data_IF_434610393141
#
_entry.id   IF_434610393141
#
_cell.length_a   1.000
_cell.length_b   1.000
_cell.length_c   1.000
_cell.angle_alpha   90.00
_cell.angle_beta   90.00
_cell.angle_gamma   90.00
#
_symmetry.space_group_name_H-M   'P 1'
#
loop_
_entity.id
_entity.type
_entity.pdbx_description
1 polymer ?
#
# COMPACT_ATOMS: atom_id res chain seq x y z
N UNK A 1 4.91 7.14 -25.74
CA UNK A 1 4.30 7.69 -24.35
C UNK A 1 4.82 7.36 -23.16
N UNK A 2 4.93 8.10 -21.69
CA UNK A 2 5.04 7.73 -20.37
C UNK A 2 4.76 6.97 -19.51
N UNK A 3 5.52 6.05 -19.25
CA UNK A 3 4.71 4.95 -17.85
C UNK A 3 4.19 5.55 -16.43
N UNK A 4 2.78 5.52 -16.26
CA UNK A 4 2.37 5.95 -15.26
C UNK A 4 2.00 5.41 -13.91
N UNK A 5 2.17 3.95 -14.22
CA UNK A 5 2.61 3.25 -12.54
C UNK A 5 4.40 3.35 -12.10
N UNK A 6 4.18 4.21 -11.30
CA UNK A 6 5.72 4.97 -11.46
C UNK A 6 5.36 4.94 -9.72
N UNK A 7 6.54 4.59 -8.77
CA UNK A 7 6.77 4.50 -7.40
C UNK A 7 5.97 5.98 -6.60
N UNK A 8 5.47 5.65 -5.77
CA UNK A 8 4.45 7.28 -5.29
C UNK A 8 3.08 7.75 -5.51
N UNK A 9 2.96 6.76 -6.80
CA UNK A 9 1.43 6.61 -7.32
C UNK A 9 0.37 6.18 -6.55
N UNK A 10 -1.15 6.76 -6.44
CA UNK A 10 -1.68 5.56 -5.78
C UNK A 10 -2.25 5.14 -6.56
N UNK A 11 -3.09 3.41 -6.04
CA UNK A 11 -3.32 2.93 -6.66
C UNK A 11 -4.54 2.61 -5.97
N UNK A 12 -5.73 2.06 -6.83
CA UNK A 12 -7.10 1.19 -6.32
C UNK A 12 -6.66 -0.32 -6.41
N UNK A 13 -6.93 -0.91 -5.54
CA UNK A 13 -6.97 -2.29 -4.83
C UNK A 13 -8.15 -2.93 -5.98
N UNK A 14 -8.44 -3.50 -6.54
CA UNK A 14 -9.17 -4.07 -7.33
C UNK A 14 -10.07 -5.73 -6.85
N UNK A 15 -8.79 -6.55 -6.17
CA UNK A 15 -9.08 -7.93 -6.30
C UNK A 15 -8.47 -8.29 -4.80
N UNK A 16 -9.01 -9.80 -4.23
CA UNK A 16 -8.01 -10.18 -2.95
C UNK A 16 -8.85 -9.35 -2.05
N UNK A 17 -7.93 -9.48 -0.83
CA UNK A 17 -8.58 -9.24 0.47
C UNK A 17 -8.57 -7.56 0.70
N UNK A 18 -7.70 -6.79 -0.11
CA UNK A 18 -7.62 -5.84 0.34
C UNK A 18 -8.27 -4.41 -0.78
N UNK A 19 -9.04 -5.57 -1.46
CA UNK A 19 -10.25 -4.76 -2.51
C UNK A 19 -10.82 -3.88 -2.57
N UNK A 20 -10.80 -2.48 -3.12
CA UNK A 20 -11.58 -0.75 -3.14
C UNK A 20 -10.71 -0.97 -1.62
N UNK A 21 -9.58 -1.31 -1.36
CA UNK A 21 -8.54 0.21 -0.19
C UNK A 21 -7.02 0.72 -1.41
N UNK A 22 -7.36 1.57 -1.10
CA UNK A 22 -6.23 2.83 -1.59
C UNK A 22 -4.73 2.67 -1.25
N UNK A 23 -3.87 2.82 -1.62
CA UNK A 23 -2.96 2.12 -1.86
C UNK A 23 -1.69 3.06 -2.87
N UNK A 24 -0.27 2.97 -2.19
CA UNK A 24 0.61 3.36 -3.14
C UNK A 24 1.83 2.69 -3.34
N UNK A 25 1.78 3.04 -4.43
CA UNK A 25 3.41 1.92 -5.47
C UNK A 25 4.41 2.38 -4.69
N UNK A 26 5.32 1.37 -3.42
CA UNK A 26 6.49 1.56 -3.40
C UNK A 26 7.53 1.57 -4.35
N UNK A 27 7.49 0.39 -5.05
CA UNK A 27 8.56 -0.35 -6.00
C UNK A 27 7.95 -1.02 -7.15
N UNK A 28 7.82 -0.51 -8.34
CA UNK A 28 7.79 -1.61 -9.27
C UNK A 28 8.66 -2.04 -10.05
N UNK A 29 8.07 -3.06 -10.61
CA UNK A 29 8.91 -4.43 -10.82
C UNK A 29 8.31 -4.95 -12.46
N UNK A 30 8.99 -4.50 -13.10
CA UNK A 30 7.95 -4.31 -14.72
C UNK A 30 8.52 -5.92 -15.71
N UNK A 31 9.97 -6.36 -15.33
CA UNK A 31 9.66 -7.93 -15.67
C UNK A 31 9.60 -9.00 -15.39
N UNK A 32 9.09 -9.07 -14.17
CA UNK A 32 8.86 -10.20 -13.59
C UNK A 32 10.55 -10.57 -12.86
N UNK A 33 10.02 -11.70 -12.08
CA UNK A 33 11.01 -12.39 -11.14
C UNK A 33 10.82 -13.71 -11.13
N UNK A 34 11.85 -14.71 -10.67
CA UNK A 34 11.93 -16.38 -10.72
C UNK A 34 10.64 -16.38 -10.00
N UNK A 35 9.98 -15.77 -8.78
CA UNK A 35 8.62 -15.94 -7.96
C UNK A 35 7.93 -15.49 -8.40
N UNK A 36 8.03 -14.75 -9.41
CA UNK A 36 6.24 -13.77 -9.51
C UNK A 36 7.15 -13.19 -11.08
N UNK A 37 6.61 -14.56 -12.52
CA UNK A 37 6.91 -14.24 -13.47
C UNK A 37 5.75 -13.11 -14.74
N UNK A 38 5.42 -12.02 -13.72
CA UNK A 38 4.44 -11.41 -14.31
C UNK A 38 4.89 -9.59 -13.81
N UNK A 39 4.71 -8.86 -14.56
CA UNK A 39 4.59 -7.07 -13.64
C UNK A 39 3.72 -7.32 -12.60
N UNK A 40 4.80 -6.60 -11.35
CA UNK A 40 4.02 -6.60 -10.51
C UNK A 40 4.96 -5.42 -9.62
N UNK A 41 3.43 -4.96 -8.63
CA UNK A 41 4.00 -3.90 -7.77
C UNK A 41 4.10 -4.27 -6.43
N UNK A 42 5.14 -3.82 -5.65
CA UNK A 42 4.57 -3.59 -3.92
C UNK A 42 4.33 -2.41 -3.50
N UNK A 43 3.38 -2.39 -2.90
CA UNK A 43 2.21 -1.48 -2.38
C UNK A 43 2.36 -1.86 -0.53
N UNK A 44 1.99 -0.76 -0.52
CA UNK A 44 1.86 0.03 0.49
C UNK A 44 0.66 0.60 1.06
N UNK A 45 -0.41 0.35 1.88
CA UNK A 45 -1.97 0.25 1.86
C UNK A 45 -2.70 0.59 3.06
N UNK A 46 -3.98 1.54 3.13
CA UNK A 46 -4.72 1.26 4.02
C UNK A 46 -5.42 -0.01 4.07
N UNK A 47 -5.57 -0.21 5.24
CA UNK A 47 -7.00 -1.27 5.78
C UNK A 47 -7.63 -1.33 6.25
N UNK A 48 -7.66 -0.38 7.21
CA UNK A 48 -8.32 0.59 7.85
C UNK A 48 -8.38 1.70 8.02
N UNK A 49 -8.74 2.49 7.24
CA UNK A 49 -9.01 4.12 7.24
C UNK A 49 -9.68 4.69 8.57
N UNK A 50 -8.91 6.23 9.10
CA UNK A 50 -9.36 6.78 10.04
C UNK A 50 -10.63 7.21 9.35
N UNK A 51 -11.35 7.09 10.90
CA UNK A 51 -13.06 7.14 11.15
C UNK A 51 -13.10 8.82 11.34
N UNK A 52 -14.37 9.39 10.36
CA UNK A 52 -14.68 10.58 10.89
C UNK A 52 -14.82 11.03 12.55
N UNK A 53 -14.02 12.61 12.82
CA UNK A 53 -14.19 13.11 13.95
C UNK A 53 -14.82 14.38 14.02
N UNK A 54 -15.63 14.43 14.59
CA UNK A 54 -16.49 15.60 15.48
C UNK A 54 -16.13 16.33 16.50
N UNK A 55 -16.09 17.90 16.94
CA UNK A 55 -15.85 18.52 17.87
C UNK A 55 -16.22 17.73 19.42
N UNK A 56 -17.61 17.49 19.17
CA UNK A 56 -18.31 16.61 20.24
C UNK A 56 -17.59 15.18 21.25
N UNK A 57 -16.06 15.05 20.41
CA UNK A 57 -15.51 13.64 20.66
C UNK A 57 -14.70 14.05 21.36
N UNK A 58 -14.84 13.44 23.11
CA UNK A 58 -13.61 13.06 23.66
C UNK A 58 -12.11 12.81 23.33
N UNK A 59 -11.12 13.22 23.76
CA UNK A 59 -9.75 12.73 23.67
C UNK A 59 -9.45 11.54 23.43
N UNK A 60 -10.05 10.52 23.79
CA UNK A 60 -10.14 8.93 23.84
C UNK A 60 -10.26 8.72 22.65
N UNK A 61 -11.87 8.98 22.42
CA UNK A 61 -12.55 8.54 21.22
C UNK A 61 -11.67 8.90 20.27
N UNK A 62 -11.24 10.36 19.95
CA UNK A 62 -10.34 10.59 18.99
C UNK A 62 -9.48 9.74 18.50
N UNK A 63 -8.24 9.61 19.78
CA UNK A 63 -7.65 9.07 19.44
C UNK A 63 -7.18 7.39 18.88
N UNK A 64 -8.70 6.98 19.43
CA UNK A 64 -8.76 5.27 18.60
C UNK A 64 -9.72 5.79 17.55
N UNK A 65 -10.27 6.58 17.33
CA UNK A 65 -11.08 6.87 15.20
C UNK A 65 -9.93 7.21 14.87
N UNK A 66 -8.72 7.54 15.54
CA UNK A 66 -7.74 8.33 14.30
C UNK A 66 -6.55 7.07 13.79
N UNK A 67 -6.72 6.20 14.58
CA UNK A 67 -5.88 4.72 14.36
C UNK A 67 -5.98 3.80 13.27
N UNK A 68 -4.94 3.98 11.97
CA UNK A 68 -5.05 3.38 10.78
C UNK A 68 -4.25 2.33 11.43
N UNK A 69 -4.63 1.38 10.11
CA UNK A 69 -4.40 -0.23 10.15
C UNK A 69 -3.77 -0.06 8.49
N UNK A 70 -1.85 -0.11 8.63
CA UNK A 70 -1.43 0.01 7.25
C UNK A 70 -1.34 -2.13 6.68
N UNK A 71 -0.82 -1.94 5.41
CA UNK A 71 -0.49 -3.16 4.77
C UNK A 71 0.14 -2.76 3.94
N UNK A 72 1.32 -3.93 3.56
CA UNK A 72 2.02 -4.14 2.91
C UNK A 72 1.76 -5.33 1.81
N UNK A 73 1.47 -5.61 0.53
CA UNK A 73 1.56 -6.05 -0.04
C UNK A 73 2.14 -6.63 -1.83
N UNK A 74 2.25 -7.07 -2.07
CA UNK A 74 3.00 -7.68 -3.84
C UNK A 74 1.28 -7.94 -4.09
N UNK A 75 1.16 -6.92 -5.48
CA UNK A 75 0.23 -7.17 -6.44
C UNK A 75 0.50 -6.77 -7.73
N UNK A 76 0.04 -8.12 -8.29
CA UNK A 76 0.00 -8.22 -9.70
C UNK A 76 -0.61 -6.59 -10.32
N UNK A 77 -0.15 -5.90 -11.75
CA UNK A 77 -0.63 -4.83 -11.93
C UNK A 77 -1.99 -4.83 -12.47
N UNK A 78 -2.49 -5.39 -13.11
CA UNK A 78 -3.83 -5.68 -13.47
C UNK A 78 -4.65 -5.83 -12.23
N UNK A 79 -4.73 -6.36 -11.31
CA UNK A 79 -5.18 -6.07 -9.73
C UNK A 79 -5.04 -4.94 -9.20
N UNK A 80 -4.30 -3.39 -9.69
CA UNK A 80 -4.38 -2.14 -9.47
C UNK A 80 -5.34 -1.21 -10.90
N UNK A 81 -5.88 -0.46 -9.84
CA UNK A 81 -6.36 0.78 -10.58
C UNK A 81 -5.41 2.00 -10.84
N UNK A 82 -4.49 2.24 -11.92
CA UNK A 82 -4.07 3.56 -11.32
C UNK A 82 -4.78 4.80 -11.36
N UNK A 83 -4.52 5.47 -10.14
CA UNK A 83 -4.92 6.40 -10.35
C UNK A 83 -4.30 8.61 -10.84
N UNK A 84 -4.81 9.65 -10.94
CA UNK A 84 -4.22 10.44 -11.11
C UNK A 84 -3.31 11.29 -9.98
N UNK A 85 -3.63 10.80 -9.21
CA UNK A 85 -2.75 11.25 -7.53
C UNK A 85 -1.23 10.47 -7.24
N UNK A 86 -1.01 11.10 -6.77
CA UNK A 86 0.75 11.00 -6.50
C UNK A 86 1.05 11.79 -5.18
N UNK A 87 1.59 10.95 -4.21
CA UNK A 87 1.88 11.04 -2.78
C UNK A 87 3.56 11.42 -2.71
N UNK A 88 4.25 12.20 -2.46
CA UNK A 88 5.59 12.38 -2.24
C UNK A 88 5.91 12.09 -1.01
N UNK A 89 6.25 10.94 -0.24
CA UNK A 89 6.15 10.27 0.62
C UNK A 89 7.70 9.78 0.07
N UNK A 90 9.03 9.94 1.69
CA UNK A 90 10.08 9.20 1.27
C UNK A 90 9.84 7.80 2.03
N UNK A 91 9.24 6.88 1.76
CA UNK A 91 9.28 5.64 1.68
C UNK A 91 10.12 4.81 1.49
N UNK A 92 10.89 4.44 2.33
CA UNK A 92 12.06 3.80 2.95
C UNK A 92 12.13 2.78 2.76
N UNK A 93 12.68 2.22 0.68
CA UNK A 93 12.57 1.25 0.14
C UNK A 93 13.27 -0.04 0.71
N UNK A 94 14.11 0.17 1.70
CA UNK A 94 14.76 -1.03 2.32
C UNK A 94 13.56 -1.29 3.72
N UNK A 95 12.87 -0.61 4.25
CA UNK A 95 11.90 -1.54 5.04
C UNK A 95 11.06 -2.37 4.15
N UNK A 96 10.31 -1.97 3.00
CA UNK A 96 9.08 -3.00 2.12
C UNK A 96 9.73 -3.04 0.87
N UNK A 97 10.61 -4.40 1.73
CA UNK A 97 11.87 -5.20 0.43
C UNK A 97 10.84 -6.53 -0.11
N UNK A 98 11.46 -7.52 -0.74
CA UNK A 98 10.68 -8.54 -1.20
C UNK A 98 10.72 -9.79 -0.09
N UNK A 99 12.06 -9.53 0.61
CA UNK A 99 12.22 -10.68 1.91
C UNK A 99 11.53 -10.77 2.93
N UNK A 100 10.56 -9.30 3.06
CA UNK A 100 9.79 -8.81 4.09
C UNK A 100 8.67 -9.73 4.44
N UNK A 101 8.36 -10.36 2.86
CA UNK A 101 6.89 -11.34 2.27
C UNK A 101 7.20 -12.49 2.60
N UNK A 102 8.44 -13.35 3.42
CA UNK A 102 8.95 -14.60 3.14
C UNK A 102 8.73 -15.18 5.00
N UNK A 103 8.90 -14.25 5.20
CA UNK A 103 8.37 -13.68 6.80
C UNK A 103 7.68 -12.67 7.50
N UNK A 104 6.63 -13.44 8.30
CA UNK A 104 5.60 -13.28 8.84
C UNK A 104 5.99 -11.76 10.22
N UNK A 105 7.11 -12.07 10.65
CA UNK A 105 7.18 -11.02 11.59
C UNK A 105 8.14 -9.76 11.08
N UNK A 106 8.84 -9.92 9.61
CA UNK A 106 9.79 -8.86 9.32
C UNK A 106 8.28 -7.96 8.30
N UNK A 107 7.40 -9.18 8.11
CA UNK A 107 6.24 -8.44 7.61
C UNK A 107 4.78 -7.58 8.24
N UNK A 108 5.14 -7.78 9.93
CA UNK A 108 4.75 -6.87 10.90
C UNK A 108 5.51 -6.08 11.46
N UNK A 109 6.77 -6.09 11.26
CA UNK A 109 7.18 -4.68 11.37
C UNK A 109 7.25 -3.82 10.32
N UNK A 110 7.78 -4.29 8.79
CA UNK A 110 7.40 -2.98 7.87
C UNK A 110 5.77 -2.13 7.77
N UNK A 111 4.88 -3.06 8.48
CA UNK A 111 3.16 -2.19 8.54
C UNK A 111 3.35 -1.22 9.23
#
# INVERSE_FOLDING_TARGET
MGKFTKPGKVVLVLAGRYSGRKAVIVKNIDDGTSDHPYSYALVAGIDRYPRKVTAALGKKKIAKRSKIRSFVKVYNYNHLMPTRYSVAIPLDKTVVNKDVFRDRALKRKAR
#
